data_IF_160480275972
#
_entry.id   IF_160480275972
#
_cell.length_a   1.000
_cell.length_b   1.000
_cell.length_c   1.000
_cell.angle_alpha   90.00
_cell.angle_beta   90.00
_cell.angle_gamma   90.00
#
_symmetry.space_group_name_H-M   'P 1'
#
loop_
_entity.id
_entity.type
_entity.pdbx_description
1 polymer ?
#
# COMPACT_ATOMS: atom_id res chain seq x y z
N UNK A 1 -15.58 5.72 7.37
CA UNK A 1 -13.94 5.59 7.57
C UNK A 1 -13.03 4.57 8.29
N UNK A 2 -12.26 4.37 7.49
CA UNK A 2 -11.59 3.36 8.57
C UNK A 2 -10.34 4.37 9.44
N UNK A 3 -10.61 2.99 10.71
CA UNK A 3 -10.14 3.82 11.93
C UNK A 3 -8.91 2.87 12.29
N UNK A 4 -7.91 2.65 12.01
CA UNK A 4 -7.10 1.95 12.51
C UNK A 4 -6.28 1.84 14.22
N UNK A 5 -6.86 0.40 14.59
CA UNK A 5 -5.86 0.41 16.41
C UNK A 5 -4.80 0.77 16.59
N UNK A 6 -3.80 0.71 15.66
CA UNK A 6 -2.42 0.97 15.64
C UNK A 6 -1.64 1.01 14.14
N UNK A 7 -1.05 1.79 14.26
CA UNK A 7 -0.18 2.40 12.74
C UNK A 7 1.26 1.90 13.33
N UNK A 8 2.37 1.26 12.15
CA UNK A 8 3.21 0.93 12.42
C UNK A 8 3.77 1.89 11.35
N UNK A 9 4.94 2.61 11.30
CA UNK A 9 5.55 3.55 10.31
C UNK A 9 6.96 3.27 10.31
N UNK A 10 7.66 3.50 8.95
CA UNK A 10 9.02 3.85 8.80
C UNK A 10 9.45 5.33 9.33
N UNK A 11 10.23 5.65 9.88
CA UNK A 11 10.83 6.99 9.99
C UNK A 11 10.87 8.02 8.88
N UNK A 12 11.13 7.36 8.38
CA UNK A 12 11.63 8.27 6.94
C UNK A 12 10.40 8.79 6.11
N UNK A 13 8.72 8.14 6.16
CA UNK A 13 7.99 9.15 5.92
C UNK A 13 7.72 10.30 5.85
N UNK A 14 8.32 10.85 6.93
CA UNK A 14 8.04 12.30 7.69
C UNK A 14 8.67 13.31 6.17
N UNK A 15 9.59 12.84 5.69
CA UNK A 15 9.48 13.31 4.96
C UNK A 15 9.00 13.73 3.45
N UNK A 16 8.20 12.75 3.78
CA UNK A 16 6.77 13.03 2.84
C UNK A 16 5.47 13.58 3.34
N UNK A 17 5.15 14.60 2.28
CA UNK A 17 4.18 15.40 2.56
C UNK A 17 2.52 14.44 3.12
N UNK A 18 2.55 13.26 1.80
CA UNK A 18 1.26 12.54 2.47
C UNK A 18 1.50 11.72 3.90
N UNK A 19 2.53 11.33 3.84
CA UNK A 19 3.02 11.20 5.51
C UNK A 19 2.90 11.63 6.59
N UNK A 20 3.14 12.76 6.89
CA UNK A 20 2.82 14.16 7.44
C UNK A 20 1.31 14.17 7.72
N UNK A 21 0.72 14.45 6.81
CA UNK A 21 -0.90 14.30 6.55
C UNK A 21 -1.32 12.74 7.22
N UNK A 22 -0.46 12.22 6.71
CA UNK A 22 -1.23 10.69 7.55
C UNK A 22 -1.47 10.83 9.08
N UNK A 23 -0.31 11.13 9.56
CA UNK A 23 0.40 11.12 11.14
C UNK A 23 -0.52 11.92 11.82
N UNK A 24 -0.51 13.59 11.12
CA UNK A 24 -1.49 14.26 11.59
C UNK A 24 -2.94 13.92 11.59
N UNK A 25 -4.01 13.23 10.87
CA UNK A 25 -4.78 12.64 10.01
C UNK A 25 -5.01 11.73 11.98
N UNK A 26 -4.54 11.32 11.82
CA UNK A 26 -4.28 9.74 12.69
C UNK A 26 -3.61 10.11 14.77
N UNK A 27 -3.20 11.43 14.72
CA UNK A 27 -2.67 11.61 15.40
C UNK A 27 -2.68 11.32 17.04
N UNK A 28 -4.26 10.68 17.37
CA UNK A 28 -5.06 10.41 18.60
C UNK A 28 -5.01 8.40 18.28
N UNK A 29 -4.01 7.99 17.99
CA UNK A 29 -3.94 6.58 17.29
C UNK A 29 -2.87 5.81 17.81
N UNK A 30 -2.48 5.09 18.32
CA UNK A 30 -0.96 4.98 18.66
C UNK A 30 0.17 4.61 17.81
N UNK A 31 0.89 4.66 17.80
CA UNK A 31 2.18 4.87 16.51
C UNK A 31 3.36 4.18 16.98
N UNK A 32 4.00 3.03 16.08
CA UNK A 32 5.16 2.44 16.25
C UNK A 32 5.85 2.70 15.27
N UNK A 33 7.36 3.03 15.88
CA UNK A 33 7.96 3.43 14.15
C UNK A 33 8.52 1.63 14.31
N UNK A 34 8.77 1.22 12.86
CA UNK A 34 9.77 -0.06 12.21
C UNK A 34 10.72 0.83 11.48
N UNK A 35 11.42 -0.38 11.30
CA UNK A 35 12.93 -0.09 10.07
C UNK A 35 12.16 -0.86 9.14
N UNK A 36 11.56 -1.61 8.69
CA UNK A 36 10.71 -1.63 7.50
C UNK A 36 9.50 -2.48 7.32
N UNK A 37 8.85 -1.83 7.00
CA UNK A 37 7.23 -2.32 6.33
C UNK A 37 7.40 -3.81 6.01
N UNK A 38 8.16 -4.63 5.70
CA UNK A 38 7.71 -6.07 5.12
C UNK A 38 8.31 -6.37 5.96
N UNK A 39 8.69 -6.23 7.48
CA UNK A 39 9.67 -7.22 8.39
C UNK A 39 8.78 -6.46 9.60
N UNK A 40 7.73 -6.88 9.61
CA UNK A 40 7.02 -6.68 11.34
C UNK A 40 6.45 -7.92 11.50
N UNK A 41 7.64 -8.05 13.10
CA UNK A 41 7.46 -9.40 13.93
C UNK A 41 6.22 -9.80 14.61
N UNK A 42 5.85 -8.68 14.88
CA UNK A 42 4.56 -9.12 15.92
C UNK A 42 3.36 -9.53 15.14
N UNK A 43 3.28 -9.09 14.03
CA UNK A 43 2.30 -9.57 12.56
C UNK A 43 2.66 -11.00 11.95
N UNK A 44 3.95 -11.14 11.85
CA UNK A 44 4.39 -12.61 11.68
C UNK A 44 3.90 -13.28 12.29
N UNK A 45 4.15 -13.56 13.44
CA UNK A 45 4.30 -14.51 14.46
C UNK A 45 2.56 -14.56 15.22
N UNK A 46 1.31 -13.77 14.20
CA UNK A 46 0.12 -14.19 14.65
C UNK A 46 -0.63 -15.21 13.54
N UNK A 47 -1.40 -16.10 14.39
CA UNK A 47 -1.83 -17.29 13.85
C UNK A 47 -2.66 -16.64 12.65
N UNK A 48 -3.08 -17.49 11.62
CA UNK A 48 -4.30 -17.16 10.36
C UNK A 48 -5.60 -17.01 10.88
N UNK A 49 -5.73 -17.22 12.07
CA UNK A 49 -7.72 -16.46 12.98
C UNK A 49 -7.61 -15.40 12.89
N UNK A 50 -5.84 -14.79 13.22
CA UNK A 50 -6.33 -13.38 14.04
C UNK A 50 -5.89 -12.72 12.73
N UNK A 51 -5.86 -13.05 11.28
CA UNK A 51 -5.96 -11.74 10.32
C UNK A 51 -6.81 -10.73 10.75
N UNK A 52 -8.03 -10.73 11.02
CA UNK A 52 -9.11 -9.59 11.34
C UNK A 52 -8.48 -8.81 11.70
N UNK A 53 -7.80 -9.21 13.24
CA UNK A 53 -7.19 -8.36 14.02
C UNK A 53 -5.83 -7.25 13.28
N UNK A 54 -5.02 -8.16 12.52
CA UNK A 54 -4.00 -7.38 11.35
C UNK A 54 -4.64 -6.72 10.06
N UNK A 55 -5.43 -6.69 9.96
CA UNK A 55 -6.57 -5.67 9.32
C UNK A 55 -6.75 -4.78 9.66
N UNK A 56 -7.21 -4.69 11.09
CA UNK A 56 -7.12 -3.22 11.63
C UNK A 56 -6.13 -2.60 12.20
N UNK A 57 -4.91 -2.96 11.67
CA UNK A 57 -3.73 -1.68 11.26
C UNK A 57 -3.39 -1.63 10.24
N UNK A 58 -2.80 -0.30 10.30
CA UNK A 58 -1.95 0.43 9.39
C UNK A 58 -0.67 0.29 9.38
N UNK A 59 -0.05 0.07 8.07
CA UNK A 59 1.21 0.34 7.93
C UNK A 59 1.53 1.22 7.05
N UNK A 60 2.39 2.00 7.12
CA UNK A 60 2.82 3.49 6.55
C UNK A 60 4.50 3.27 6.23
N UNK A 61 4.59 3.28 4.94
CA UNK A 61 6.18 2.79 4.19
C UNK A 61 6.72 3.48 3.13
N UNK A 62 7.66 3.42 2.94
CA UNK A 62 8.61 3.55 1.54
C UNK A 62 8.67 2.52 0.55
N UNK A 63 8.58 2.43 -0.69
CA UNK A 63 8.50 1.86 -1.90
C UNK A 63 9.94 1.90 -2.16
N UNK A 64 10.77 1.15 -2.21
CA UNK A 64 12.54 0.89 -2.26
C UNK A 64 12.41 0.91 -3.74
N UNK A 65 11.22 -0.06 -4.57
CA UNK A 65 11.73 -0.40 -6.01
C UNK A 65 10.30 -0.11 -6.89
N UNK A 66 10.48 0.35 -8.03
CA UNK A 66 9.59 0.81 -8.60
C UNK A 66 9.68 -0.60 -10.06
N UNK A 67 9.58 -1.65 -9.86
CA UNK A 67 10.20 -2.28 -11.10
C UNK A 67 8.53 -2.84 -11.75
N UNK A 68 8.37 -2.70 -12.90
CA UNK A 68 6.97 -2.91 -13.44
C UNK A 68 7.57 -4.46 -13.78
N UNK A 69 5.80 -5.01 -14.05
CA UNK A 69 6.05 -6.05 -14.57
C UNK A 69 5.37 -6.58 -16.28
N UNK A 70 5.97 -6.37 -16.65
CA UNK A 70 5.08 -7.34 -18.94
C UNK A 70 3.74 -7.70 -17.95
N UNK A 71 2.54 -7.38 -18.97
CA UNK A 71 1.45 -8.09 -18.39
C UNK A 71 0.79 -7.31 -19.60
N UNK A 72 0.42 -9.16 -20.46
CA UNK A 72 -0.27 -9.27 -21.87
C UNK A 72 -2.04 -9.45 -21.80
N UNK A 73 -2.26 -9.55 -20.54
CA UNK A 73 -3.78 -9.88 -20.32
C UNK A 73 -4.58 -8.30 -20.59
N UNK A 74 -4.74 -7.72 -19.92
CA UNK A 74 -5.48 -6.21 -19.57
C UNK A 74 -4.54 -5.15 -19.82
N UNK A 75 -3.65 -5.25 -19.89
CA UNK A 75 -2.39 -3.95 -19.55
C UNK A 75 -1.01 -4.65 -20.46
N UNK A 76 -0.13 -3.35 -20.57
CA UNK A 76 0.93 -3.51 -20.83
C UNK A 76 1.77 -4.01 -19.81
N UNK A 77 1.67 -3.03 -18.49
CA UNK A 77 2.56 -3.34 -17.36
C UNK A 77 1.49 -2.77 -16.40
N UNK A 78 1.82 -4.21 -15.21
CA UNK A 78 1.95 -3.78 -13.74
C UNK A 78 2.84 -3.03 -12.74
N UNK A 79 1.76 -1.81 -12.67
CA UNK A 79 3.24 -1.31 -11.58
C UNK A 79 3.19 -1.54 -10.48
N UNK A 80 4.13 -1.21 -9.52
CA UNK A 80 3.86 -1.09 -8.39
C UNK A 80 3.04 -0.55 -7.90
N UNK A 81 2.23 -1.12 -6.64
CA UNK A 81 1.29 -0.07 -5.87
C UNK A 81 1.63 0.58 -5.36
N UNK A 82 0.66 1.83 -4.87
CA UNK A 82 0.61 3.13 -4.29
C UNK A 82 0.05 2.85 -2.55
N UNK A 83 -0.18 1.13 -2.47
CA UNK A 83 -0.41 0.19 -1.37
C UNK A 83 -0.51 -0.97 -2.29
N UNK A 84 -0.71 -2.22 -0.81
CA UNK A 84 -0.79 -3.51 -0.90
C UNK A 84 -1.37 -3.49 0.13
N UNK A 85 -2.20 -4.72 0.35
CA UNK A 85 -3.33 -5.65 1.36
C UNK A 85 -4.06 -4.63 1.38
N UNK A 86 -5.42 -5.04 1.84
CA UNK A 86 -7.08 -4.61 2.18
C UNK A 86 -7.66 -4.46 3.73
N UNK A 87 -8.27 -3.28 3.94
CA UNK A 87 -8.88 -3.25 5.08
C UNK A 87 -10.16 -4.28 5.24
N UNK A 88 -10.59 -4.78 4.34
CA UNK A 88 -11.88 -5.24 3.96
C UNK A 88 -11.83 -6.76 4.78
N UNK A 89 -12.57 -7.20 5.36
CA UNK A 89 -13.03 -8.36 5.98
C UNK A 89 -13.32 -9.78 5.27
N UNK A 90 -13.46 -9.56 4.17
CA UNK A 90 -13.89 -10.83 3.31
C UNK A 90 -13.39 -12.11 3.41
N UNK A 91 -14.90 -12.90 3.65
CA UNK A 91 -14.89 -14.11 4.20
C UNK A 91 -13.68 -14.97 2.96
N UNK A 92 -13.74 -14.99 1.68
CA UNK A 92 -13.10 -15.41 0.81
C UNK A 92 -12.22 -14.24 0.36
N UNK A 93 -11.68 -13.91 1.27
CA UNK A 93 -10.00 -13.11 0.49
C UNK A 93 -8.62 -13.84 0.01
N UNK A 94 -8.59 -13.57 -0.97
CA UNK A 94 -7.39 -14.19 -1.41
C UNK A 94 -6.11 -13.40 -1.09
N UNK A 95 -6.18 -12.62 -0.77
CA UNK A 95 -4.81 -11.79 -0.24
C UNK A 95 -4.62 -12.49 1.35
N UNK A 96 -5.40 -12.99 1.60
CA UNK A 96 -5.16 -13.39 2.86
C UNK A 96 -4.41 -15.20 2.88
N UNK A 97 -5.17 -16.12 1.78
CA UNK A 97 -4.82 -17.28 1.42
C UNK A 97 -2.84 -16.92 0.44
N UNK A 98 -3.02 -15.88 -0.51
CA UNK A 98 -1.98 -15.90 -0.84
C UNK A 98 -0.86 -15.45 -0.40
N UNK A 99 -0.94 -14.11 0.59
CA UNK A 99 -0.02 -13.42 1.04
C UNK A 99 -0.02 -13.62 2.61
N UNK A 100 -1.67 -13.99 2.99
CA UNK A 100 -1.13 -14.35 4.61
C UNK A 100 -0.60 -13.54 5.17
N UNK A 101 0.54 -13.72 5.85
CA UNK A 101 0.43 -12.82 7.52
C UNK A 101 0.90 -11.12 6.77
N UNK A 102 0.34 -11.14 5.40
CA UNK A 102 0.94 -9.76 5.17
C UNK A 102 -0.74 -9.11 4.12
N UNK A 103 -1.44 -9.20 4.95
CA UNK A 103 -2.80 -8.96 4.10
C UNK A 103 -3.24 -7.74 4.75
N UNK A 104 -2.55 -7.65 5.74
CA UNK A 104 -3.16 -5.59 6.58
C UNK A 104 -2.62 -4.99 5.32
N UNK A 105 -2.89 -3.49 5.19
CA UNK A 105 -2.88 -2.54 4.26
C UNK A 105 -1.41 -1.61 4.59
N UNK A 106 -0.42 -2.15 3.76
CA UNK A 106 0.37 -0.98 3.69
C UNK A 106 0.33 -0.46 2.74
N UNK A 107 0.47 1.67 3.02
CA UNK A 107 0.33 2.77 2.20
C UNK A 107 1.76 2.68 2.05
N UNK A 108 2.05 3.33 0.76
CA UNK A 108 3.11 3.47 0.71
C UNK A 108 3.22 5.19 -0.02
N UNK A 109 4.06 5.77 0.61
CA UNK A 109 3.77 7.34 1.01
C UNK A 109 5.00 8.40 -0.57
N UNK A 110 6.06 7.78 -0.86
CA UNK A 110 6.49 7.87 -2.31
C UNK A 110 5.79 7.69 -3.79
N UNK A 111 4.60 8.11 -3.75
CA UNK A 111 3.98 8.42 -5.13
C UNK A 111 4.73 9.03 -6.36
N UNK A 112 5.09 10.07 -5.94
CA UNK A 112 5.55 10.90 -7.11
C UNK A 112 6.87 10.04 -7.80
N UNK A 113 7.07 9.61 -7.04
CA UNK A 113 8.57 8.23 -7.97
C UNK A 113 8.07 7.32 -8.82
N UNK A 114 6.96 6.91 -8.66
CA UNK A 114 6.18 5.89 -8.99
C UNK A 114 5.16 6.76 -10.69
N UNK A 115 5.01 8.14 -10.61
CA UNK A 115 4.43 8.65 -11.15
C UNK A 115 5.54 8.64 -12.39
N UNK A 116 6.48 9.70 -11.82
CA UNK A 116 7.85 9.56 -12.80
C UNK A 116 8.09 8.89 -13.31
N UNK A 117 7.84 8.00 -12.93
CA UNK A 117 8.46 6.52 -13.38
C UNK A 117 7.44 5.66 -14.90
N UNK A 118 6.37 6.02 -14.39
CA UNK A 118 5.09 5.74 -15.49
C UNK A 118 5.64 6.83 -16.60
N UNK A 119 5.44 7.93 -16.14
CA UNK A 119 6.12 9.35 -17.42
C UNK A 119 6.89 8.97 -18.29
N UNK A 120 8.16 8.50 -17.40
CA UNK A 120 9.58 8.43 -18.01
C UNK A 120 9.15 7.09 -19.52
N UNK A 121 8.58 5.94 -18.73
CA UNK A 121 8.34 4.89 -19.60
C UNK A 121 7.56 4.98 -20.63
N UNK A 122 6.38 5.61 -20.22
CA UNK A 122 5.66 6.36 -21.63
C UNK A 122 5.92 6.85 -22.61
N UNK A 123 7.06 8.08 -22.23
CA UNK A 123 7.56 8.81 -23.21
C UNK A 123 8.55 8.48 -23.92
N UNK A 124 8.86 7.23 -23.56
CA UNK A 124 10.21 6.62 -24.54
C UNK A 124 9.39 5.07 -25.25
N UNK A 125 8.34 5.02 -25.48
CA UNK A 125 7.22 4.13 -26.36
C UNK A 125 6.98 5.39 -27.46
N UNK A 126 6.60 4.53 -28.38
CA UNK A 126 6.40 5.04 -30.14
C UNK A 126 5.16 4.33 -29.73
N UNK A 127 4.00 3.52 -28.74
CA UNK A 127 2.80 2.98 -28.60
C UNK A 127 2.40 3.61 -27.42
N UNK A 128 1.16 4.12 -27.67
CA UNK A 128 0.22 4.29 -25.93
C UNK A 128 0.06 3.10 -25.44
N UNK A 129 0.24 3.20 -24.13
CA UNK A 129 0.97 2.04 -23.07
C UNK A 129 -0.53 2.20 -22.21
N UNK A 130 -0.46 1.10 -21.12
CA UNK A 130 -1.63 0.50 -20.75
C UNK A 130 -0.71 0.37 -19.24
N UNK A 131 -1.18 0.86 -18.14
CA UNK A 131 -0.67 0.64 -16.79
C UNK A 131 -1.98 0.25 -16.09
N UNK A 132 -1.81 -1.23 -15.39
CA UNK A 132 -2.55 -1.57 -13.96
C UNK A 132 -1.77 -0.99 -12.79
N UNK A 133 -2.86 -0.55 -12.13
CA UNK A 133 -2.33 0.10 -10.80
C UNK A 133 -3.20 -0.93 -9.98
N UNK A 134 -2.73 -0.97 -8.81
CA UNK A 134 -3.78 -1.63 -7.57
C UNK A 134 -4.01 -2.81 -7.34
N UNK A 135 -3.56 -4.16 -8.75
CA UNK A 135 -3.95 -5.41 -8.40
C UNK A 135 -3.77 -6.03 -7.10
N UNK A 136 -3.05 -5.69 -6.05
CA UNK A 136 -3.50 -6.25 -5.11
C UNK A 136 -3.49 -5.40 -3.40
N UNK A 137 -4.65 -4.50 -4.08
CA UNK A 137 -5.26 -3.81 -2.87
C UNK A 137 -6.25 -3.39 -3.44
N UNK A 138 -7.33 -2.62 -2.50
CA UNK A 138 -8.76 -2.01 -3.24
C UNK A 138 -8.36 -0.75 -2.85
N UNK A 139 -8.21 0.35 -4.29
CA UNK A 139 -7.75 1.52 -4.47
C UNK A 139 -9.28 2.41 -3.85
N UNK A 140 -10.45 2.31 -4.21
CA UNK A 140 -11.43 3.12 -3.12
C UNK A 140 -11.30 3.19 -1.57
N UNK A 141 -10.61 1.95 -1.23
CA UNK A 141 -10.92 1.87 0.16
C UNK A 141 -9.31 2.75 0.75
N UNK A 142 -8.50 2.39 -0.22
CA UNK A 142 -7.16 2.91 -0.06
C UNK A 142 -7.76 4.78 -0.29
N UNK A 143 -8.38 5.40 -1.57
CA UNK A 143 -8.96 6.61 -0.90
C UNK A 143 -9.62 7.01 0.31
N UNK A 144 -10.57 6.14 0.74
CA UNK A 144 -11.12 6.56 1.89
C UNK A 144 -10.07 7.13 3.24
N UNK A 145 -8.51 6.69 2.77
CA UNK A 145 -7.45 6.80 3.98
C UNK A 145 -6.96 8.33 3.19
N UNK A 146 -6.17 8.49 2.32
CA UNK A 146 -5.56 9.55 1.54
C UNK A 146 -6.12 10.55 0.94
N UNK A 147 -7.49 10.25 0.66
CA UNK A 147 -8.69 11.26 0.18
C UNK A 147 -7.73 11.80 -1.36
N UNK A 148 -6.49 10.96 -2.27
CA UNK A 148 -5.74 11.04 -2.87
C UNK A 148 -5.97 10.25 -4.76
N UNK A 149 -7.55 9.42 -4.64
CA UNK A 149 -7.56 9.36 -6.21
C UNK A 149 -7.99 10.20 -7.23
N UNK A 150 -8.06 11.37 -7.52
CA UNK A 150 -7.86 12.55 -8.31
C UNK A 150 -6.45 13.11 -8.55
N UNK A 151 -6.12 11.92 -9.83
CA UNK A 151 -5.57 12.21 -10.48
C UNK A 151 -5.83 13.58 -11.79
#
# INVERSE_FOLDING_TARGET
MFKPQSIYYEKEIENYELGKELLEKYKDVPKVIIENHNNIEEMRKKENDEFPKMKQNLIIGIRKTHKFVENHKTSDFLVPYTSSGCTAMCLYCYLVCNYNKCAYLRLFVNREQMLEKIIKTAQKSEKNLTFEIGSNSDLILENTITNNLVW
#
